data_IF_655700193966
#
_entry.id   IF_655700193966
#
_cell.length_a   1.000
_cell.length_b   1.000
_cell.length_c   1.000
_cell.angle_alpha   90.00
_cell.angle_beta   90.00
_cell.angle_gamma   90.00
#
_symmetry.space_group_name_H-M   'P 1'
#
loop_
_entity.id
_entity.type
_entity.pdbx_description
1 polymer ?
#
# COMPACT_ATOMS: atom_id res chain seq x y z
N UNK A 1 7.17 30.48 -57.81
CA UNK A 1 7.62 30.94 -57.07
C UNK A 1 6.84 30.62 -55.81
N UNK A 2 7.01 28.83 -54.91
CA UNK A 2 6.36 28.54 -54.19
C UNK A 2 6.50 29.15 -52.95
N UNK A 3 5.93 28.95 -52.28
CA UNK A 3 5.59 29.59 -50.80
C UNK A 3 6.41 28.93 -50.01
N UNK A 4 7.07 29.44 -48.82
CA UNK A 4 7.58 28.93 -47.75
C UNK A 4 6.86 27.78 -46.52
N UNK A 5 6.53 26.94 -46.57
CA UNK A 5 5.89 26.96 -45.26
C UNK A 5 6.34 26.93 -44.06
N UNK A 6 4.79 27.82 -43.34
CA UNK A 6 4.91 28.31 -42.32
C UNK A 6 5.20 27.27 -40.83
N UNK A 7 6.27 27.47 -40.45
CA UNK A 7 6.61 26.88 -39.33
C UNK A 7 5.92 27.31 -38.30
N UNK A 8 4.83 26.89 -37.85
CA UNK A 8 3.83 26.62 -36.69
C UNK A 8 4.27 26.08 -35.77
N UNK A 9 5.57 26.07 -35.31
CA UNK A 9 6.30 24.98 -34.29
C UNK A 9 5.91 26.03 -33.25
N UNK A 10 4.62 25.74 -32.76
CA UNK A 10 4.00 26.12 -31.47
C UNK A 10 4.96 25.31 -30.18
N UNK A 11 5.34 26.65 -29.59
CA UNK A 11 5.81 26.70 -28.50
C UNK A 11 4.87 25.91 -27.44
N UNK A 12 5.20 24.59 -27.71
CA UNK A 12 4.68 23.80 -26.20
C UNK A 12 5.28 23.73 -25.31
N UNK A 13 6.02 24.49 -24.45
CA UNK A 13 6.37 24.24 -22.99
C UNK A 13 5.92 23.26 -22.22
N UNK A 14 5.11 22.69 -22.64
CA UNK A 14 5.17 21.24 -22.07
C UNK A 14 6.66 21.35 -20.83
N UNK A 15 6.30 21.70 -19.69
CA UNK A 15 7.54 21.66 -18.39
C UNK A 15 6.89 20.05 -17.95
N UNK A 16 7.97 19.42 -18.32
CA UNK A 16 7.51 18.06 -17.53
C UNK A 16 7.55 17.96 -15.95
N UNK A 17 5.92 17.75 -15.64
CA UNK A 17 5.96 17.53 -13.79
C UNK A 17 6.76 17.19 -13.60
N UNK A 18 7.52 17.85 -12.71
CA UNK A 18 8.60 17.41 -11.46
C UNK A 18 7.79 16.40 -10.72
N UNK A 19 8.78 15.84 -10.35
CA UNK A 19 8.68 14.58 -9.20
C UNK A 19 7.87 15.69 -7.88
N UNK A 20 9.00 16.93 -7.57
CA UNK A 20 7.93 17.94 -6.63
C UNK A 20 6.97 18.33 -7.00
N UNK A 21 6.31 18.95 -8.18
CA UNK A 21 4.93 19.82 -8.61
C UNK A 21 3.86 18.38 -8.17
N UNK A 22 4.26 17.09 -8.74
CA UNK A 22 3.31 16.03 -8.71
C UNK A 22 2.75 15.70 -7.06
N UNK A 23 3.70 15.92 -6.65
CA UNK A 23 3.92 15.97 -4.33
C UNK A 23 2.78 16.82 -4.45
N UNK A 24 3.25 17.99 -4.83
CA UNK A 24 2.17 19.23 -4.32
C UNK A 24 0.68 19.25 -4.72
N UNK A 25 1.00 18.98 -6.27
CA UNK A 25 -1.05 18.43 -6.40
C UNK A 25 -1.47 17.54 -6.10
N UNK A 26 -0.36 16.24 -5.84
CA UNK A 26 -1.23 14.93 -4.74
C UNK A 26 -1.68 15.59 -3.10
N UNK A 27 -0.60 16.15 -2.66
CA UNK A 27 -0.78 16.73 -1.36
C UNK A 27 -2.67 17.80 -1.37
N UNK A 28 -2.24 18.64 -2.09
CA UNK A 28 -3.59 19.64 -2.98
C UNK A 28 -5.15 18.79 -3.07
N UNK A 29 -4.53 18.01 -3.75
CA UNK A 29 -5.77 16.41 -3.75
C UNK A 29 -6.22 16.15 -2.90
N UNK A 30 -5.31 15.12 -1.93
CA UNK A 30 -5.77 15.30 -0.36
C UNK A 30 -6.53 15.85 0.45
N UNK A 31 -6.15 17.16 0.07
CA UNK A 31 -6.68 18.36 0.76
C UNK A 31 -8.52 18.82 0.52
N UNK A 32 -8.69 18.61 -1.07
CA UNK A 32 -9.77 18.32 -1.08
C UNK A 32 -10.62 17.61 -0.71
N UNK A 33 -10.07 16.66 -1.12
CA UNK A 33 -10.65 14.91 -0.55
C UNK A 33 -11.19 15.31 1.20
N UNK A 34 -10.56 15.39 1.91
CA UNK A 34 -10.40 15.78 3.24
C UNK A 34 -11.84 17.19 3.33
N UNK A 35 -11.52 17.98 2.85
CA UNK A 35 -12.51 19.55 2.67
C UNK A 35 -13.92 18.77 2.15
N UNK A 36 -14.03 17.72 1.08
CA UNK A 36 -15.45 17.46 1.01
C UNK A 36 -16.09 16.26 2.08
N UNK A 37 -14.87 15.22 2.37
CA UNK A 37 -15.34 14.64 3.78
C UNK A 37 -16.04 15.48 4.45
N UNK A 38 -15.33 17.05 5.32
CA UNK A 38 -15.92 17.36 6.72
C UNK A 38 -16.99 18.07 5.77
N UNK A 39 -17.13 18.89 4.64
CA UNK A 39 -18.51 19.15 4.17
C UNK A 39 -19.63 17.92 4.31
N UNK A 40 -19.36 17.18 3.50
CA UNK A 40 -20.27 16.19 3.51
C UNK A 40 -21.15 15.20 5.21
N UNK A 41 -19.89 15.18 5.83
CA UNK A 41 -20.32 15.14 7.07
C UNK A 41 -20.77 15.92 8.31
N UNK A 42 -21.29 17.18 7.61
CA UNK A 42 -21.84 18.41 8.00
C UNK A 42 -20.88 19.12 9.10
N UNK A 43 -19.50 19.12 9.26
CA UNK A 43 -18.60 19.63 10.37
C UNK A 43 -18.52 18.43 11.66
N UNK A 44 -18.74 17.28 11.62
CA UNK A 44 -18.83 16.34 12.53
C UNK A 44 -17.64 15.48 11.86
N UNK A 45 -16.44 15.94 12.57
CA UNK A 45 -15.07 14.78 12.33
C UNK A 45 -14.41 14.84 13.58
N UNK A 46 -13.99 13.70 13.49
CA UNK A 46 -12.71 13.14 14.59
C UNK A 46 -11.77 14.04 14.72
N UNK A 47 -11.24 14.30 15.83
CA UNK A 47 -9.96 14.67 15.98
C UNK A 47 -9.09 14.12 15.17
N UNK A 48 -9.30 12.87 15.56
CA UNK A 48 -8.18 11.77 15.38
C UNK A 48 -8.38 11.47 13.77
N UNK A 49 -9.42 11.78 13.16
CA UNK A 49 -9.23 11.79 12.12
C UNK A 49 -8.49 12.72 11.13
N UNK A 50 -8.05 14.20 11.36
CA UNK A 50 -7.83 15.46 11.01
C UNK A 50 -5.87 14.80 11.50
N UNK A 51 -5.78 14.34 12.79
CA UNK A 51 -4.15 13.66 12.91
C UNK A 51 -3.83 13.09 12.24
N UNK A 52 -4.84 11.94 12.14
CA UNK A 52 -4.01 11.05 11.42
C UNK A 52 -3.98 11.76 9.71
N UNK A 53 -4.45 12.41 9.36
CA UNK A 53 -4.54 12.88 8.04
C UNK A 53 -2.72 13.49 7.92
N UNK A 54 -2.99 14.63 8.69
CA UNK A 54 -1.56 15.21 9.36
C UNK A 54 -0.36 14.35 9.27
N UNK A 55 -0.45 13.27 10.14
CA UNK A 55 0.68 12.59 10.66
C UNK A 55 1.17 10.91 9.58
N UNK A 56 -0.36 10.69 9.13
CA UNK A 56 0.20 9.18 8.62
C UNK A 56 -0.82 9.34 6.99
N UNK A 57 -1.91 10.77 6.27
CA UNK A 57 -1.91 10.43 5.07
C UNK A 57 -1.01 11.42 4.65
N UNK A 58 -1.19 12.36 4.50
CA UNK A 58 -0.19 13.26 3.96
C UNK A 58 1.13 12.02 3.44
N UNK A 59 2.28 12.24 4.53
CA UNK A 59 3.40 11.15 4.04
C UNK A 59 3.12 9.98 3.71
N UNK A 60 1.88 9.24 3.65
CA UNK A 60 2.03 7.99 2.61
C UNK A 60 1.72 8.35 1.15
N UNK A 61 1.03 9.49 0.83
CA UNK A 61 0.56 9.95 -0.67
C UNK A 61 2.15 10.54 -1.01
N UNK A 62 3.00 11.30 -0.55
CA UNK A 62 4.01 11.68 -0.69
C UNK A 62 4.98 10.58 -1.03
N UNK A 63 4.92 9.73 -0.15
CA UNK A 63 5.88 7.94 -0.65
C UNK A 63 5.01 7.39 -1.68
N UNK A 64 3.63 7.71 -1.95
CA UNK A 64 3.04 6.99 -2.86
C UNK A 64 3.44 7.72 -4.28
N UNK A 65 3.70 9.02 -4.20
CA UNK A 65 3.78 9.68 -5.45
C UNK A 65 5.20 9.58 -5.77
N UNK A 66 6.16 9.70 -4.67
CA UNK A 66 7.89 9.24 -4.80
C UNK A 66 8.56 7.78 -5.45
N UNK A 67 7.61 7.03 -5.18
CA UNK A 67 7.11 5.41 -5.39
C UNK A 67 6.78 5.04 -6.73
N UNK A 68 5.50 5.60 -7.43
CA UNK A 68 5.09 5.83 -8.81
C UNK A 68 5.39 6.40 -9.89
N UNK A 69 6.23 7.73 -9.62
CA UNK A 69 6.67 8.96 -10.15
C UNK A 69 7.62 8.32 -11.74
N UNK A 70 8.44 6.99 -11.22
CA UNK A 70 8.99 6.32 -11.89
C UNK A 70 7.94 5.33 -12.98
N UNK A 71 6.90 5.01 -12.75
CA UNK A 71 6.12 3.92 -13.33
C UNK A 71 5.73 4.49 -14.51
N UNK A 72 5.66 3.36 -15.54
CA UNK A 72 5.02 3.71 -17.06
C UNK A 72 3.23 3.94 -16.96
N UNK A 73 3.11 3.28 -16.27
CA UNK A 73 1.43 3.50 -16.11
C UNK A 73 0.79 5.23 -15.23
N UNK A 74 1.57 5.27 -14.37
CA UNK A 74 1.47 6.63 -13.46
C UNK A 74 1.94 7.97 -14.66
N UNK A 75 3.11 8.04 -15.03
CA UNK A 75 3.78 8.99 -15.88
C UNK A 75 3.08 8.76 -17.06
N UNK A 76 2.19 7.92 -17.42
CA UNK A 76 1.52 8.16 -18.62
C UNK A 76 0.12 8.78 -18.34
N UNK A 77 -0.93 8.38 -17.29
CA UNK A 77 -2.25 8.89 -16.83
C UNK A 77 -1.81 10.57 -16.37
N UNK A 78 -0.55 11.20 -16.35
CA UNK A 78 -0.08 12.52 -16.01
C UNK A 78 -0.34 13.08 -17.85
N UNK A 79 0.17 12.24 -18.44
CA UNK A 79 0.51 13.07 -19.26
C UNK A 79 -0.69 12.75 -20.60
N UNK A 80 -1.85 11.86 -20.34
CA UNK A 80 -2.90 11.71 -21.04
C UNK A 80 -3.95 12.89 -20.58
N UNK A 81 -3.99 13.76 -20.06
CA UNK A 81 -5.07 14.87 -19.78
C UNK A 81 -4.27 15.80 -18.32
N UNK A 82 -5.26 16.07 -17.62
CA UNK A 82 -4.99 17.16 -16.32
C UNK A 82 -4.40 16.47 -15.70
N UNK A 83 -2.90 16.37 -14.91
CA UNK A 83 -2.45 16.43 -14.23
C UNK A 83 -3.27 15.92 -12.42
N UNK A 84 -3.81 16.52 -12.36
CA UNK A 84 -4.66 17.51 -11.14
C UNK A 84 -5.46 16.11 -11.08
N UNK A 85 -6.61 16.12 -12.42
CA UNK A 85 -7.49 14.84 -12.15
C UNK A 85 -6.68 13.61 -11.99
N UNK A 86 -5.75 13.70 -12.37
CA UNK A 86 -5.00 12.04 -12.25
C UNK A 86 -4.88 11.98 -11.23
N UNK A 87 -3.92 13.06 -10.42
CA UNK A 87 -3.56 12.66 -9.24
C UNK A 87 -4.70 12.69 -7.99
N UNK A 88 -5.48 13.64 -8.67
CA UNK A 88 -6.76 13.50 -7.49
C UNK A 88 -7.33 11.65 -7.47
N UNK A 89 -7.69 10.68 -8.33
CA UNK A 89 -8.00 9.41 -9.09
C UNK A 89 -6.80 8.49 -8.22
N UNK A 90 -5.57 8.65 -7.95
CA UNK A 90 -4.10 8.02 -7.15
C UNK A 90 -4.29 8.12 -6.15
N UNK A 91 -4.65 9.58 -5.82
CA UNK A 91 -4.86 9.88 -4.44
C UNK A 91 -5.93 9.04 -3.37
N UNK A 92 -7.53 9.52 -4.26
CA UNK A 92 -8.26 8.63 -3.99
C UNK A 92 -8.30 6.92 -3.42
N UNK A 93 -6.86 6.58 -4.85
CA UNK A 93 -6.95 5.26 -4.87
C UNK A 93 -6.14 4.45 -3.39
N UNK A 94 -5.18 5.49 -3.10
CA UNK A 94 -4.37 5.27 -2.30
C UNK A 94 -4.95 5.50 -0.64
N UNK A 95 -5.37 6.42 -0.43
CA UNK A 95 -6.15 6.76 0.61
C UNK A 95 -7.33 6.40 1.27
N UNK A 96 -8.34 6.58 0.43
CA UNK A 96 -10.11 5.70 0.48
C UNK A 96 -9.91 4.47 1.62
N UNK A 97 -9.22 3.77 1.06
CA UNK A 97 -9.03 1.81 1.49
C UNK A 97 -8.61 1.98 3.24
N UNK A 98 -7.70 2.90 3.40
CA UNK A 98 -7.54 3.19 4.60
C UNK A 98 -8.36 3.75 5.75
N UNK A 99 -9.16 5.02 4.74
CA UNK A 99 -10.60 6.02 5.52
C UNK A 99 -11.42 4.55 6.09
N UNK A 100 -11.51 4.12 4.82
CA UNK A 100 -12.89 2.55 5.24
C UNK A 100 -12.52 2.07 6.28
N UNK A 101 -11.20 1.52 6.30
CA UNK A 101 -10.79 0.32 7.20
C UNK A 101 -10.82 0.90 8.66
N UNK A 102 -10.09 2.41 8.50
CA UNK A 102 -9.57 3.11 10.35
C UNK A 102 -10.92 3.94 10.85
N UNK A 103 -11.75 4.41 9.45
CA UNK A 103 -13.17 5.67 9.83
C UNK A 103 -14.13 4.72 9.46
N UNK A 104 -15.08 4.12 9.32
CA UNK A 104 -15.87 3.28 8.98
C UNK A 104 -17.64 4.30 8.94
N UNK A 105 -17.40 5.10 9.83
CA UNK A 105 -18.61 6.16 10.08
C UNK A 105 -18.29 7.56 8.69
N UNK A 106 -16.80 7.59 8.03
CA UNK A 106 -17.06 8.12 7.10
C UNK A 106 -17.50 7.28 5.89
N UNK A 107 -17.31 5.98 5.60
CA UNK A 107 -17.29 5.45 4.45
C UNK A 107 -18.31 5.72 3.53
N UNK A 108 -20.28 5.97 4.39
CA UNK A 108 -20.88 6.29 3.87
C UNK A 108 -20.85 7.71 2.53
N UNK A 109 -19.31 8.49 2.88
CA UNK A 109 -19.50 9.19 2.38
C UNK A 109 -18.53 8.77 0.92
N UNK A 110 -18.23 8.17 1.28
CA UNK A 110 -17.32 7.22 -0.14
C UNK A 110 -18.02 6.26 -0.87
N UNK A 111 -18.85 6.57 -1.71
CA UNK A 111 -19.80 5.40 -1.97
C UNK A 111 -19.29 4.88 -3.42
N UNK A 112 -17.89 5.08 -3.93
CA UNK A 112 -17.44 4.87 -5.01
C UNK A 112 -16.40 3.49 -4.41
N UNK A 113 -16.02 3.65 -2.64
CA UNK A 113 -15.49 2.94 -1.64
C UNK A 113 -16.10 1.82 -0.91
N UNK A 114 -17.16 2.54 -0.63
CA UNK A 114 -18.31 1.48 0.47
C UNK A 114 -18.52 0.10 0.04
N UNK A 115 -18.24 -0.48 -1.19
CA UNK A 115 -17.86 -1.45 -2.19
C UNK A 115 -16.55 -2.47 -1.59
N UNK A 116 -15.50 -1.41 -1.41
CA UNK A 116 -13.84 -1.87 -1.38
C UNK A 116 -13.78 -2.14 -0.17
N UNK A 117 -15.30 -2.38 1.12
CA UNK A 117 -14.85 -3.15 2.10
C UNK A 117 -13.89 -4.17 1.86
N UNK A 118 -13.02 -4.21 2.67
CA UNK A 118 -11.63 -5.72 2.91
C UNK A 118 -13.04 -6.67 3.24
N UNK A 119 -13.54 -7.72 2.34
CA UNK A 119 -13.84 -8.80 2.47
C UNK A 119 -13.61 -9.49 3.85
N UNK A 120 -14.53 -9.46 4.87
CA UNK A 120 -13.99 -10.30 6.09
C UNK A 120 -13.32 -11.47 5.77
N UNK A 121 -11.93 -11.16 6.00
CA UNK A 121 -10.92 -12.70 5.90
C UNK A 121 -11.86 -13.89 6.62
N UNK A 122 -12.78 -14.25 5.61
CA UNK A 122 -13.13 -16.03 6.75
C UNK A 122 -11.85 -16.35 7.21
N UNK A 123 -12.18 -16.71 8.12
CA UNK A 123 -11.03 -17.58 9.01
C UNK A 123 -10.52 -18.77 8.32
N UNK A 124 -9.28 -18.58 8.12
CA UNK A 124 -8.36 -19.33 7.36
C UNK A 124 -8.95 -20.83 7.04
N UNK A 125 -9.22 -21.36 6.48
CA UNK A 125 -10.06 -22.25 6.26
C UNK A 125 -8.94 -23.66 7.01
N UNK A 126 -9.64 -23.67 8.37
CA UNK A 126 -9.08 -24.77 9.18
C UNK A 126 -9.02 -26.03 8.25
N UNK A 127 -7.73 -26.53 8.13
CA UNK A 127 -7.27 -27.34 7.18
C UNK A 127 -8.08 -28.95 7.15
N UNK A 128 -8.53 -29.19 6.34
CA UNK A 128 -9.30 -30.02 6.44
C UNK A 128 -8.86 -31.48 7.43
N UNK A 129 -9.10 -31.57 8.57
CA UNK A 129 -8.26 -32.54 9.68
C UNK A 129 -7.73 -33.45 9.13
N UNK A 130 -6.82 -33.43 8.66
CA UNK A 130 -6.28 -35.11 8.07
C UNK A 130 -6.42 -35.89 8.43
N UNK A 131 -7.48 -37.14 8.28
CA UNK A 131 -7.39 -38.27 9.22
C UNK A 131 -6.39 -39.12 9.61
N UNK A 132 -6.34 -39.46 10.71
CA UNK A 132 -5.16 -39.85 11.58
C UNK A 132 -5.09 -41.46 10.90
N UNK A 133 -4.15 -41.55 9.78
CA UNK A 133 -3.39 -42.48 9.44
C UNK A 133 -2.93 -43.22 10.50
N UNK A 134 -3.45 -44.65 10.67
CA UNK A 134 -2.63 -45.63 11.75
C UNK A 134 -1.63 -45.75 11.24
N UNK A 135 -0.43 -45.08 12.21
CA UNK A 135 0.76 -46.06 12.17
C UNK A 135 0.85 -47.34 12.52
N UNK A 136 1.78 -47.91 11.91
CA UNK A 136 1.87 -48.95 12.06
C UNK A 136 2.89 -49.30 13.46
N UNK A 137 2.14 -50.34 14.13
CA UNK A 137 2.79 -50.34 16.09
C UNK A 137 4.24 -50.83 15.33
N UNK A 138 5.04 -50.02 16.20
CA UNK A 138 6.35 -50.10 16.46
C UNK A 138 6.72 -50.23 18.10
N UNK A 139 6.41 -51.19 18.64
CA UNK A 139 6.41 -51.82 19.79
C UNK A 139 7.83 -51.57 20.44
N UNK A 140 7.66 -50.44 21.60
CA UNK A 140 8.47 -50.70 22.69
C UNK A 140 9.23 -51.53 23.16
N UNK A 141 10.45 -51.77 22.79
CA UNK A 141 11.90 -52.76 23.77
C UNK A 141 12.83 -51.71 24.16
N UNK A 142 12.95 -52.23 25.40
CA UNK A 142 13.61 -51.69 26.57
C UNK A 142 15.02 -51.41 26.08
N UNK A 143 15.14 -50.36 27.17
CA UNK A 143 17.06 -50.65 27.10
C UNK A 143 17.79 -48.93 27.96
N UNK A 144 17.88 -49.12 29.17
CA UNK A 144 18.27 -48.36 30.10
C UNK A 144 19.17 -47.05 29.71
N UNK A 145 19.24 -45.78 30.13
CA UNK A 145 20.34 -45.09 30.38
C UNK A 145 21.05 -45.36 31.55
N UNK A 146 22.26 -45.57 31.28
CA UNK A 146 22.91 -45.29 32.27
C UNK A 146 24.44 -44.22 32.28
N UNK A 147 24.27 -42.99 32.40
CA UNK A 147 25.30 -42.33 33.35
C UNK A 147 26.59 -41.92 32.70
N UNK A 148 26.82 -40.78 32.66
CA UNK A 148 27.94 -40.28 32.19
C UNK A 148 29.22 -40.27 33.54
N UNK A 149 30.56 -41.22 33.05
CA UNK A 149 31.28 -40.56 33.88
C UNK A 149 32.70 -40.47 33.26
N UNK A 150 33.54 -39.54 33.59
CA UNK A 150 34.72 -39.24 32.28
C UNK A 150 35.91 -39.94 32.46
N UNK A 151 36.72 -39.75 31.70
CA UNK A 151 38.53 -39.86 31.48
C UNK A 151 38.60 -39.06 30.36
N UNK A 152 39.96 -38.71 30.48
CA UNK A 152 40.72 -37.85 30.43
C UNK A 152 41.67 -38.56 28.66
N UNK A 153 41.66 -37.80 27.98
CA UNK A 153 43.19 -38.49 27.11
C UNK A 153 43.05 -37.88 25.81
N UNK A 154 43.81 -36.64 25.73
CA UNK A 154 45.10 -36.44 24.92
C UNK A 154 45.34 -37.34 23.70
N UNK A 155 45.53 -36.38 22.42
CA UNK A 155 45.85 -37.32 21.71
C UNK A 155 45.51 -35.96 20.27
N UNK A 156 46.74 -35.54 20.04
CA UNK A 156 46.70 -34.58 18.68
C UNK A 156 47.56 -35.40 17.59
N UNK A 157 47.35 -35.70 16.36
CA UNK A 157 48.10 -35.83 15.74
C UNK A 157 49.47 -34.64 14.67
N UNK A 158 49.99 -34.77 15.08
CA UNK A 158 51.28 -34.18 14.08
C UNK A 158 52.62 -34.31 13.79
N UNK A 159 52.69 -34.80 12.81
CA UNK A 159 53.91 -35.66 12.04
C UNK A 159 53.44 -36.66 11.44
#
# INVERSE_FOLDING_TARGET
>A
MPQPPVLFATMLRTHPLSDKDACIIAVAALDDLVNDLVKASCLHMSPAFLDWVADEATPLVESQVARFFNSPRFAGSLLMGDPRIALARWVRHWVCPHIVARFSALAVYLPEFAQSRPVPQLPLQAAPVAAPSPRPRQRWVSGPSHTGFGQRGLGAPGF
#
